data_IF_805609745040
#
_entry.id   IF_805609745040
#
_cell.length_a   1.000
_cell.length_b   1.000
_cell.length_c   1.000
_cell.angle_alpha   90.00
_cell.angle_beta   90.00
_cell.angle_gamma   90.00
#
_symmetry.space_group_name_H-M   'P 1'
#
loop_
_entity.id
_entity.type
_entity.pdbx_description
1 polymer ?
#
# COMPACT_ATOMS: atom_id res chain seq x y z
N UNK A 1 8.59 -3.55 -10.02
CA UNK A 1 7.28 -4.52 -9.36
C UNK A 1 6.17 -3.57 -8.89
N UNK A 2 5.26 -4.22 -8.78
CA UNK A 2 4.24 -3.31 -8.33
C UNK A 2 3.15 -4.13 -7.70
N UNK A 3 2.56 -3.72 -6.24
CA UNK A 3 1.49 -4.64 -5.82
C UNK A 3 0.63 -4.24 -6.30
N UNK A 4 -0.41 -4.81 -6.37
CA UNK A 4 -2.03 -4.44 -6.73
C UNK A 4 -2.66 -5.84 -5.67
N UNK A 5 -3.55 -4.78 -5.34
CA UNK A 5 -4.96 -5.30 -4.96
C UNK A 5 -5.12 -6.63 -3.99
N UNK A 6 -4.12 -6.54 -3.02
CA UNK A 6 -3.91 -7.38 -2.13
C UNK A 6 -4.73 -7.19 -0.60
N UNK A 7 -5.78 -7.44 -0.50
CA UNK A 7 -6.72 -6.82 0.71
C UNK A 7 -6.56 -7.80 1.77
N UNK A 8 -6.43 -8.89 1.61
CA UNK A 8 -5.38 -9.47 2.72
C UNK A 8 -4.47 -9.88 3.33
N UNK A 9 -3.43 -8.52 3.02
CA UNK A 9 -1.86 -8.37 3.17
C UNK A 9 -2.12 -7.41 4.33
N UNK A 10 -1.78 -7.36 5.39
CA UNK A 10 -1.85 -6.85 6.87
C UNK A 10 -0.57 -6.09 6.83
N UNK A 11 0.79 -6.67 6.43
CA UNK A 11 1.85 -6.02 6.01
C UNK A 11 2.57 -5.67 5.07
N UNK A 12 3.07 -5.03 4.45
CA UNK A 12 3.77 -4.87 3.27
C UNK A 12 5.49 -5.45 3.28
N UNK A 13 5.80 -6.34 2.30
CA UNK A 13 7.12 -6.93 2.43
C UNK A 13 8.14 -6.20 2.41
N UNK A 14 8.25 -4.89 2.76
CA UNK A 14 8.94 -4.20 2.43
C UNK A 14 9.98 -3.32 4.02
N UNK A 15 10.22 -4.62 4.70
CA UNK A 15 10.86 -4.31 5.69
C UNK A 15 12.54 -3.14 5.91
N UNK A 16 12.50 -2.26 6.78
CA UNK A 16 13.78 -1.57 6.94
C UNK A 16 14.92 -2.13 5.98
N UNK A 17 15.31 -3.62 5.94
CA UNK A 17 16.49 -3.84 5.19
C UNK A 17 15.71 -4.36 3.55
N UNK A 18 15.05 -4.60 3.53
CA UNK A 18 14.37 -4.80 2.15
C UNK A 18 14.62 -3.01 1.48
N UNK A 19 15.89 -2.42 1.13
CA UNK A 19 15.81 -1.17 0.54
C UNK A 19 14.75 -1.12 -0.40
N UNK A 20 13.91 -0.31 -0.26
CA UNK A 20 12.67 0.04 -1.51
C UNK A 20 13.36 0.22 -3.16
N UNK A 21 13.54 -0.97 -3.29
CA UNK A 21 14.20 -1.12 -4.65
C UNK A 21 14.09 -0.52 -5.82
N UNK A 22 14.88 0.38 -6.29
CA UNK A 22 14.49 1.38 -7.57
C UNK A 22 13.42 0.65 -8.55
N UNK A 23 12.98 -0.69 -8.42
CA UNK A 23 11.97 -1.31 -9.32
C UNK A 23 10.65 -0.63 -8.87
N UNK A 24 10.34 -0.91 -7.61
CA UNK A 24 9.23 -0.23 -7.04
C UNK A 24 8.89 1.04 -7.47
N UNK A 25 7.58 0.42 -8.36
CA UNK A 25 7.09 2.01 -9.26
C UNK A 25 5.63 2.38 -8.33
N UNK A 26 5.01 1.48 -8.04
CA UNK A 26 3.81 2.01 -7.83
C UNK A 26 2.94 0.68 -6.66
N UNK A 27 2.51 1.15 -5.81
CA UNK A 27 1.39 0.55 -4.60
C UNK A 27 0.20 0.83 -5.60
N UNK A 28 -0.71 0.03 -5.57
CA UNK A 28 -2.20 0.21 -6.12
C UNK A 28 -3.10 -0.75 -4.58
N UNK A 29 -3.36 -0.06 -4.25
CA UNK A 29 -4.57 -0.31 -3.27
C UNK A 29 -5.65 0.76 -2.41
N UNK A 30 -6.62 0.28 -1.57
CA UNK A 30 -8.20 0.86 -1.18
C UNK A 30 -7.12 1.52 -0.06
N UNK A 31 -7.71 2.72 0.19
CA UNK A 31 -7.80 4.11 1.19
C UNK A 31 -7.56 3.45 2.75
N UNK A 32 -8.49 2.62 2.48
CA UNK A 32 -8.79 1.94 4.30
C UNK A 32 -7.98 0.54 4.11
N UNK A 33 -7.68 -0.08 3.22
CA UNK A 33 -6.29 -1.13 2.92
C UNK A 33 -4.72 -0.51 3.44
N UNK A 34 -4.41 0.65 2.80
CA UNK A 34 -3.37 1.55 3.29
C UNK A 34 -3.70 1.81 4.66
N UNK A 35 -5.01 2.33 5.19
CA UNK A 35 -4.26 2.90 6.39
C UNK A 35 -4.10 1.82 7.57
N UNK A 36 -5.06 0.29 7.35
CA UNK A 36 -5.21 -0.89 7.97
C UNK A 36 -4.07 -1.62 8.08
N UNK A 37 -2.31 -0.68 7.35
CA UNK A 37 -1.34 -1.73 7.45
C UNK A 37 -0.78 -1.81 8.29
N UNK A 38 -0.28 -2.57 8.72
CA UNK A 38 0.62 -3.06 9.92
C UNK A 38 2.57 -2.70 9.68
N UNK A 39 2.35 -1.15 10.29
CA UNK A 39 3.90 -0.56 9.55
C UNK A 39 4.49 -1.04 10.90
N UNK A 40 5.45 -1.80 10.61
CA UNK A 40 7.02 -1.81 11.82
C UNK A 40 7.40 -0.58 12.16
N UNK A 41 7.62 0.27 11.17
CA UNK A 41 8.25 1.62 11.30
C UNK A 41 7.83 2.34 10.23
N UNK A 42 6.77 4.18 11.27
CA UNK A 42 6.53 4.93 10.84
C UNK A 42 7.12 5.82 9.39
N UNK A 43 8.41 5.07 9.75
CA UNK A 43 9.68 6.11 8.49
C UNK A 43 9.20 4.94 7.07
N UNK A 44 8.67 3.67 6.95
CA UNK A 44 9.05 2.89 6.16
C UNK A 44 7.14 3.25 5.66
N UNK A 45 6.45 3.74 6.28
CA UNK A 45 5.39 4.44 5.84
C UNK A 45 5.64 5.64 4.77
N UNK A 46 6.21 6.73 6.00
CA UNK A 46 6.98 7.92 4.81
C UNK A 46 7.41 7.66 3.61
N UNK A 47 7.85 6.77 3.86
CA UNK A 47 8.94 6.41 2.53
C UNK A 47 8.26 5.81 1.17
N UNK A 48 7.04 5.28 1.51
CA UNK A 48 6.19 4.74 0.65
C UNK A 48 5.02 5.65 0.28
N UNK A 49 4.66 6.33 1.03
CA UNK A 49 3.76 7.26 0.74
C UNK A 49 3.81 7.92 -0.72
N UNK A 50 5.05 8.47 -1.70
CA UNK A 50 5.21 8.49 -2.94
C UNK A 50 4.77 7.40 -3.72
N UNK A 51 5.20 6.52 -3.43
CA UNK A 51 4.49 5.29 -4.12
C UNK A 51 3.04 4.97 -4.52
N UNK A 52 2.01 5.06 -3.11
CA UNK A 52 0.91 4.28 -2.92
C UNK A 52 0.06 5.40 -3.89
N UNK A 53 -0.59 4.66 -4.95
CA UNK A 53 -1.61 5.31 -6.04
C UNK A 53 -2.85 4.46 -5.33
N UNK A 54 -3.88 5.26 -4.38
CA UNK A 54 -5.26 4.87 -3.61
C UNK A 54 -6.01 4.56 -5.36
N UNK A 55 -6.84 3.32 -5.06
CA UNK A 55 -7.78 3.32 -6.40
C UNK A 55 -8.98 3.82 -5.58
N UNK A 56 -10.13 4.45 -6.05
CA UNK A 56 -11.06 5.03 -5.88
C UNK A 56 -12.46 3.64 -5.79
N UNK A 57 -12.64 2.89 -4.81
CA UNK A 57 -13.43 1.98 -4.72
C UNK A 57 -14.36 2.60 -4.10
N UNK A 58 -15.08 3.97 -4.32
CA UNK A 58 -16.59 4.06 -4.61
C UNK A 58 -17.03 3.93 -5.14
N UNK A 59 -16.77 2.97 -6.53
CA UNK A 59 -17.34 2.63 -7.27
C UNK A 59 -18.50 0.94 -7.03
N UNK A 60 -17.85 0.62 -6.02
CA UNK A 60 -18.00 -0.72 -5.65
C UNK A 60 -19.22 -1.06 -4.70
N UNK A 61 -19.32 0.22 -3.46
CA UNK A 61 -20.11 -0.02 -2.70
C UNK A 61 -21.56 1.51 -2.74
N UNK A 62 -21.88 1.39 -3.61
CA UNK A 62 -23.34 2.46 -3.91
C UNK A 62 -23.90 0.96 -3.45
N UNK A 63 -24.36 0.71 -2.16
CA UNK A 63 -25.24 0.65 -1.32
C UNK A 63 -26.87 1.24 -1.66
N UNK A 64 -27.52 1.40 -2.49
CA UNK A 64 -28.70 0.84 -2.33
C UNK A 64 -29.76 0.20 -3.45
#
# INVERSE_FOLDING_TARGET
>A
MTVKYCPNLGKLPFDSKAGISNSLQKIHGAQEWWDGLEWEDQTIMQNLIPYFVPILVFAITIEV
#
